data_IF_169454732426
#
_entry.id   IF_169454732426
#
_cell.length_a   1.000
_cell.length_b   1.000
_cell.length_c   1.000
_cell.angle_alpha   90.00
_cell.angle_beta   90.00
_cell.angle_gamma   90.00
#
_symmetry.space_group_name_H-M   'P 1'
#
loop_
_entity.id
_entity.type
_entity.pdbx_description
1 polymer ?
#
# COMPACT_ATOMS: atom_id res chain seq x y z
N UNK A 1 11.05 20.06 -22.14
CA UNK A 1 10.59 19.50 -20.50
C UNK A 1 12.18 18.11 -21.09
N UNK A 2 12.25 17.45 -20.00
CA UNK A 2 13.19 17.17 -20.01
C UNK A 2 13.42 15.86 -18.98
N UNK A 3 12.85 14.69 -19.39
CA UNK A 3 12.77 13.40 -19.37
C UNK A 3 13.85 12.60 -18.93
N UNK A 4 14.72 11.88 -18.02
CA UNK A 4 15.63 11.71 -16.96
C UNK A 4 15.32 9.54 -16.71
N UNK A 5 16.46 8.82 -16.97
CA UNK A 5 16.31 7.94 -16.32
C UNK A 5 16.90 7.88 -14.77
N UNK A 6 15.88 7.05 -13.76
CA UNK A 6 17.10 7.05 -12.53
C UNK A 6 18.57 6.35 -11.93
N UNK A 7 19.07 6.53 -12.60
CA UNK A 7 19.87 5.48 -12.89
C UNK A 7 21.50 6.15 -11.97
N UNK A 8 21.22 7.48 -10.95
CA UNK A 8 22.43 7.45 -10.29
C UNK A 8 21.40 7.77 -8.72
N UNK A 9 22.26 7.60 -7.49
CA UNK A 9 21.85 7.60 -6.26
C UNK A 9 21.66 8.99 -6.18
N UNK A 10 22.03 10.44 -6.25
CA UNK A 10 21.28 11.24 -6.54
C UNK A 10 19.85 11.71 -7.34
N UNK A 11 19.96 10.96 -8.89
CA UNK A 11 18.70 10.91 -9.01
C UNK A 11 17.29 10.46 -8.31
N UNK A 12 17.68 9.05 -8.00
CA UNK A 12 16.96 8.49 -6.94
C UNK A 12 16.69 9.40 -5.12
N UNK A 13 17.18 10.10 -5.05
CA UNK A 13 16.66 11.11 -4.54
C UNK A 13 15.76 12.26 -5.15
N UNK A 14 16.49 12.83 -6.15
CA UNK A 14 15.30 13.49 -6.70
C UNK A 14 14.14 13.01 -7.34
N UNK A 15 14.17 11.77 -8.18
CA UNK A 15 12.64 10.78 -7.44
C UNK A 15 11.77 11.06 -6.51
N UNK A 16 12.60 10.75 -5.02
CA UNK A 16 11.66 10.63 -3.68
C UNK A 16 10.92 12.75 -3.92
N UNK A 17 11.92 13.85 -4.03
CA UNK A 17 11.37 15.18 -4.10
C UNK A 17 10.66 15.64 -5.20
N UNK A 18 10.65 14.61 -5.69
CA UNK A 18 9.44 15.32 -7.13
C UNK A 18 8.28 15.09 -6.57
N UNK A 19 7.58 14.20 -5.15
CA UNK A 19 6.50 13.93 -4.64
C UNK A 19 6.72 14.95 -3.43
N UNK A 20 7.12 15.27 -3.12
CA UNK A 20 7.47 16.20 -2.03
C UNK A 20 7.45 17.51 -2.41
N UNK A 21 7.63 17.71 -3.68
CA UNK A 21 7.48 19.13 -4.47
C UNK A 21 6.45 19.36 -4.56
N UNK A 22 5.53 18.90 -5.64
CA UNK A 22 4.03 18.61 -6.01
C UNK A 22 3.11 18.65 -4.81
N UNK A 23 3.26 18.05 -3.89
CA UNK A 23 1.95 18.08 -2.24
C UNK A 23 2.73 18.84 -1.33
N UNK A 24 3.68 19.66 -1.75
CA UNK A 24 4.33 21.30 -0.69
C UNK A 24 2.87 22.20 -0.53
N UNK A 25 2.45 22.00 0.65
CA UNK A 25 2.07 23.04 1.13
C UNK A 25 0.32 22.24 1.05
N UNK A 26 0.20 21.49 1.01
CA UNK A 26 -1.03 20.48 1.00
C UNK A 26 -0.66 19.51 2.59
N UNK A 27 -2.02 20.35 3.07
CA UNK A 27 -2.44 19.63 4.53
C UNK A 27 -2.51 18.27 4.94
N UNK A 28 -2.38 17.34 4.27
CA UNK A 28 -3.32 16.05 3.95
C UNK A 28 -1.81 15.27 3.50
N UNK A 29 -1.34 16.15 2.71
CA UNK A 29 -0.10 15.22 2.59
C UNK A 29 0.86 14.51 3.62
N UNK A 30 0.93 13.25 3.80
CA UNK A 30 2.12 12.91 4.98
C UNK A 30 2.95 12.27 3.93
N UNK A 31 4.13 12.79 4.03
CA UNK A 31 5.80 12.16 2.88
C UNK A 31 5.86 10.94 3.61
N UNK A 32 6.15 9.85 2.70
CA UNK A 32 6.35 8.19 2.89
C UNK A 32 8.17 8.57 3.30
N UNK A 33 8.39 7.33 4.43
CA UNK A 33 9.71 7.06 4.26
C UNK A 33 10.53 7.06 3.20
N UNK A 34 11.72 7.86 3.09
CA UNK A 34 12.76 7.48 2.22
C UNK A 34 13.25 5.93 1.38
N UNK A 35 13.33 5.43 2.88
CA UNK A 35 13.78 4.46 3.48
C UNK A 35 12.70 3.04 2.26
N UNK A 36 11.38 3.56 2.69
CA UNK A 36 10.46 2.27 2.36
C UNK A 36 10.21 3.03 0.60
N UNK A 37 10.09 3.84 0.18
CA UNK A 37 10.49 3.84 -1.22
C UNK A 37 11.76 3.42 -2.18
N UNK A 38 12.68 4.14 -1.02
CA UNK A 38 13.67 3.34 -1.77
C UNK A 38 13.60 1.53 -1.90
N UNK A 39 13.53 0.75 -0.96
CA UNK A 39 13.35 -0.40 -0.85
C UNK A 39 12.66 -1.08 -2.05
N UNK A 40 11.54 -0.69 -2.44
CA UNK A 40 11.19 -0.69 -3.78
C UNK A 40 12.10 -1.22 -4.50
N UNK A 41 13.51 -0.59 -4.80
CA UNK A 41 13.74 -0.40 -6.36
C UNK A 41 15.23 -0.68 -5.84
N UNK A 42 15.09 -1.65 -4.54
CA UNK A 42 16.56 -2.21 -4.29
C UNK A 42 16.83 -4.06 -4.23
N UNK A 43 17.22 -4.50 -5.89
CA UNK A 43 17.16 -6.14 -5.24
C UNK A 43 17.52 -7.04 -4.54
N UNK A 44 18.45 -6.47 -3.42
CA UNK A 44 18.69 -6.41 -1.93
C UNK A 44 17.23 -6.96 -1.33
N UNK A 45 16.62 -6.60 -0.97
CA UNK A 45 15.27 -6.04 -0.17
C UNK A 45 13.86 -6.56 -0.85
N UNK A 46 13.53 -6.27 -2.05
CA UNK A 46 12.91 -6.65 -2.73
C UNK A 46 13.20 -7.65 -3.81
N UNK A 47 11.66 -8.93 -3.27
CA UNK A 47 12.19 -10.10 -3.80
C UNK A 47 11.57 -10.74 -5.02
N UNK A 48 10.43 -9.39 -5.59
CA UNK A 48 9.75 -9.32 -7.02
C UNK A 48 11.06 -9.20 -8.40
N UNK A 49 12.11 -9.11 -7.57
CA UNK A 49 13.30 -8.80 -8.70
C UNK A 49 13.78 -9.99 -8.84
N UNK A 50 13.41 -11.11 -8.40
CA UNK A 50 13.52 -12.60 -8.82
C UNK A 50 13.08 -12.73 -10.23
N UNK A 51 11.92 -12.41 -10.70
CA UNK A 51 10.99 -13.00 -11.52
C UNK A 51 10.60 -11.20 -12.51
N UNK A 52 11.20 -10.65 -12.61
CA UNK A 52 10.77 -9.11 -12.76
C UNK A 52 11.81 -7.85 -12.66
N UNK A 53 11.56 -6.93 -13.25
CA UNK A 53 12.24 -5.58 -13.40
C UNK A 53 11.66 -4.28 -13.40
N UNK A 54 12.52 -3.15 -12.68
CA UNK A 54 11.91 -2.07 -12.93
C UNK A 54 12.34 -1.06 -12.97
N UNK A 55 12.18 0.17 -13.61
CA UNK A 55 12.59 1.18 -14.49
C UNK A 55 11.68 2.55 -13.58
N UNK A 56 12.57 3.68 -13.52
CA UNK A 56 11.91 5.12 -12.95
C UNK A 56 12.68 6.18 -13.82
N UNK A 57 11.61 6.97 -14.16
CA UNK A 57 12.06 8.40 -14.37
C UNK A 57 11.60 9.71 -13.78
N UNK A 58 12.67 10.66 -13.59
CA UNK A 58 11.75 12.08 -13.37
C UNK A 58 12.07 12.72 -14.98
N UNK A 59 10.92 14.06 -14.63
CA UNK A 59 10.84 15.25 -15.67
C UNK A 59 11.04 16.53 -15.24
N UNK A 60 11.94 17.11 -16.07
CA UNK A 60 11.90 18.29 -16.00
C UNK A 60 11.62 19.47 -16.49
N UNK A 61 11.30 21.03 -16.30
CA UNK A 61 10.77 21.85 -17.03
C UNK A 61 12.35 22.23 -17.72
N UNK A 62 12.02 23.27 -18.30
CA UNK A 62 13.27 23.70 -19.13
C UNK A 62 14.04 25.23 -18.22
N UNK A 63 13.74 24.98 -16.94
CA UNK A 63 14.41 25.54 -16.09
C UNK A 63 15.54 24.50 -15.11
N UNK A 64 15.13 23.37 -14.67
CA UNK A 64 15.45 22.36 -14.34
C UNK A 64 14.89 22.16 -13.33
N UNK A 65 13.42 22.23 -12.60
CA UNK A 65 12.56 22.51 -11.63
C UNK A 65 12.09 21.01 -12.32
N UNK A 66 11.81 20.26 -11.06
CA UNK A 66 10.75 19.11 -10.89
C UNK A 66 9.43 18.80 -10.99
N UNK A 67 9.27 18.29 -11.98
CA UNK A 67 7.52 18.47 -12.39
C UNK A 67 6.79 17.35 -12.74
N UNK A 68 7.87 16.08 -12.56
CA UNK A 68 7.08 14.92 -12.09
C UNK A 68 7.77 13.67 -12.68
N UNK A 69 7.61 12.33 -11.97
CA UNK A 69 8.18 11.46 -11.91
C UNK A 69 6.95 10.09 -12.25
N UNK A 70 7.63 8.94 -12.52
CA UNK A 70 6.63 7.82 -13.13
C UNK A 70 8.10 6.56 -12.37
N UNK A 71 7.60 5.42 -12.57
CA UNK A 71 7.86 3.86 -12.12
C UNK A 71 7.50 3.08 -13.37
N UNK A 72 8.23 2.36 -14.28
CA UNK A 72 7.53 1.10 -14.60
C UNK A 72 8.32 -0.70 -14.38
N UNK A 73 7.48 -1.29 -14.23
CA UNK A 73 7.49 -2.98 -13.78
C UNK A 73 7.01 -3.65 -14.85
N UNK A 74 7.67 -4.57 -14.95
CA UNK A 74 7.15 -5.98 -15.37
C UNK A 74 7.74 -6.65 -13.99
N UNK A 75 6.65 -8.02 -14.02
CA UNK A 75 6.69 -9.43 -13.46
C UNK A 75 6.59 -10.53 -14.23
N UNK A 76 7.14 -11.86 -14.06
CA UNK A 76 6.70 -12.94 -14.52
C UNK A 76 5.49 -13.81 -13.95
N UNK A 77 5.05 -13.27 -12.54
CA UNK A 77 4.21 -13.59 -12.12
C UNK A 77 3.35 -12.92 -11.70
N UNK A 78 3.24 -11.71 -12.38
CA UNK A 78 2.22 -10.84 -12.16
C UNK A 78 0.96 -11.07 -13.30
N UNK A 79 -0.10 -11.65 -12.86
CA UNK A 79 -1.70 -11.53 -13.43
C UNK A 79 -2.96 -11.73 -12.98
N UNK A 80 -3.90 -11.16 -13.25
CA UNK A 80 -4.95 -10.73 -12.49
C UNK A 80 -6.13 -11.89 -13.02
N UNK A 81 -6.98 -11.74 -12.55
CA UNK A 81 -7.88 -12.82 -13.47
C UNK A 81 -8.75 -12.08 -14.64
N UNK A 82 -8.79 -12.62 -15.30
CA UNK A 82 -9.04 -12.19 -16.30
C UNK A 82 -8.28 -11.49 -17.58
N UNK A 83 -6.88 -11.52 -17.28
CA UNK A 83 -6.17 -11.47 -17.84
C UNK A 83 -5.72 -12.42 -19.38
N UNK A 84 -5.70 -12.23 -20.21
CA UNK A 84 -5.72 -12.80 -22.00
C UNK A 84 -4.18 -12.73 -22.22
N UNK A 85 -3.65 -11.46 -21.94
CA UNK A 85 -1.98 -10.92 -22.33
C UNK A 85 -1.44 -10.54 -21.34
N UNK A 86 0.27 -10.57 -21.60
CA UNK A 86 0.44 -10.05 -20.40
C UNK A 86 1.09 -8.75 -20.21
N UNK A 87 0.78 -8.20 -18.83
CA UNK A 87 0.81 -6.95 -18.27
C UNK A 87 1.47 -6.67 -17.90
N UNK A 88 2.03 -5.55 -18.20
CA UNK A 88 3.02 -4.60 -17.23
C UNK A 88 2.45 -4.31 -15.80
N UNK A 89 3.26 -3.15 -15.22
CA UNK A 89 2.82 -2.09 -14.31
C UNK A 89 3.57 -0.75 -14.60
N UNK A 90 2.85 0.50 -13.68
CA UNK A 90 3.41 1.57 -13.74
C UNK A 90 2.57 2.09 -12.31
N UNK A 91 3.47 3.29 -11.41
CA UNK A 91 3.57 3.33 -10.16
C UNK A 91 4.23 4.68 -9.86
N UNK A 92 4.15 4.85 -8.51
CA UNK A 92 4.96 6.02 -8.72
C UNK A 92 4.66 7.34 -8.99
N UNK A 93 3.21 7.64 -9.97
CA UNK A 93 3.27 8.36 -10.81
C UNK A 93 2.67 9.92 -9.74
N UNK A 94 3.68 11.09 -10.07
CA UNK A 94 3.39 12.35 -9.71
C UNK A 94 3.85 13.67 -10.65
N UNK A 95 3.24 14.39 -11.45
CA UNK A 95 2.93 15.23 -12.48
C UNK A 95 1.90 16.50 -11.54
N UNK A 96 2.98 17.67 -12.10
CA UNK A 96 1.94 18.73 -12.15
C UNK A 96 0.70 18.35 -13.27
N UNK A 97 -0.60 19.68 -13.05
CA UNK A 97 -1.72 19.52 -13.18
C UNK A 97 -1.31 20.14 -15.25
N UNK A 98 -0.63 18.98 -15.61
CA UNK A 98 -0.35 19.45 -17.51
C UNK A 98 -0.38 18.01 -18.00
N UNK A 99 -1.36 17.99 -18.98
CA UNK A 99 -1.38 16.49 -19.75
C UNK A 99 -0.03 16.53 -20.48
N UNK A 100 0.29 17.45 -21.02
CA UNK A 100 1.66 16.95 -21.94
C UNK A 100 3.00 16.63 -21.24
N UNK A 101 3.28 16.78 -20.19
CA UNK A 101 3.91 16.44 -18.79
C UNK A 101 3.84 14.63 -18.46
N UNK A 102 2.47 14.54 -18.56
CA UNK A 102 1.87 13.58 -18.24
C UNK A 102 1.90 12.83 -19.24
N UNK A 103 1.40 12.85 -20.44
CA UNK A 103 1.77 12.15 -21.98
C UNK A 103 3.22 11.27 -22.12
N UNK A 104 4.34 12.37 -21.64
CA UNK A 104 5.75 11.83 -21.84
C UNK A 104 5.92 11.04 -20.87
N UNK A 105 5.79 10.92 -19.29
CA UNK A 105 5.68 10.16 -18.04
C UNK A 105 5.05 8.55 -18.68
N UNK A 106 3.68 8.82 -18.99
CA UNK A 106 3.34 7.36 -19.69
C UNK A 106 3.25 6.99 -20.68
N UNK A 107 4.57 7.65 -21.72
CA UNK A 107 4.81 7.03 -22.84
C UNK A 107 5.99 6.31 -22.36
N UNK A 108 6.99 7.09 -22.12
CA UNK A 108 8.31 6.08 -21.56
C UNK A 108 7.99 5.43 -21.29
N UNK A 109 7.14 4.71 -19.91
CA UNK A 109 6.78 3.85 -19.37
C UNK A 109 5.87 2.51 -20.47
N UNK A 110 4.99 2.97 -21.45
CA UNK A 110 4.51 2.27 -21.82
C UNK A 110 5.44 1.76 -22.91
N UNK A 111 6.48 2.20 -24.12
CA UNK A 111 7.40 2.20 -24.68
C UNK A 111 8.61 1.18 -23.92
N UNK A 112 8.68 1.23 -22.59
CA UNK A 112 9.89 0.69 -21.94
C UNK A 112 8.91 -1.16 -22.04
N UNK A 113 7.64 -0.59 -21.43
CA UNK A 113 6.53 -1.96 -21.42
C UNK A 113 6.28 -2.77 -22.46
N UNK A 114 6.49 -2.33 -23.54
CA UNK A 114 6.53 -2.45 -25.02
C UNK A 114 7.64 -3.81 -25.22
N UNK A 115 9.08 -3.30 -24.68
CA UNK A 115 10.48 -3.70 -25.30
C UNK A 115 10.78 -4.88 -24.35
N UNK A 116 9.63 -5.07 -23.46
CA UNK A 116 9.64 -5.80 -22.59
C UNK A 116 8.55 -7.07 -22.62
N UNK A 117 8.04 -6.71 -24.13
CA UNK A 117 6.68 -7.50 -24.46
C UNK A 117 5.54 -7.72 -23.85
N UNK A 118 5.40 -6.86 -23.09
CA UNK A 118 4.18 -6.62 -22.53
C UNK A 118 3.17 -5.78 -23.37
N UNK A 119 1.31 -6.49 -23.42
CA UNK A 119 0.46 -5.97 -24.17
C UNK A 119 -0.42 -4.71 -23.73
N UNK A 120 -0.30 -4.74 -22.45
CA UNK A 120 -1.15 -4.10 -21.44
C UNK A 120 -0.40 -3.32 -19.89
N UNK A 121 -0.65 -2.25 -19.29
CA UNK A 121 -0.40 -1.62 -18.81
C UNK A 121 -1.23 -1.03 -17.45
N UNK A 122 -0.95 -1.59 -16.42
CA UNK A 122 -2.22 -1.29 -15.52
C UNK A 122 -1.55 -0.18 -14.38
N UNK A 123 -2.15 0.64 -13.91
CA UNK A 123 -1.55 1.96 -13.36
C UNK A 123 -2.63 2.24 -12.29
N UNK A 124 -2.10 3.60 -10.93
CA UNK A 124 -1.16 3.46 -10.40
C UNK A 124 -1.40 2.14 -9.85
N UNK A 125 0.07 1.29 -9.40
CA UNK A 125 0.32 0.06 -8.70
C UNK A 125 1.94 -0.01 -8.91
N UNK A 126 2.37 -0.63 -8.06
CA UNK A 126 3.31 -0.85 -7.38
C UNK A 126 4.72 -1.99 -7.83
N UNK A 127 5.81 -2.07 -7.75
CA UNK A 127 6.75 -3.15 -8.04
C UNK A 127 6.34 -3.90 -6.56
N UNK A 128 5.95 -5.07 -6.83
CA UNK A 128 6.00 -5.91 -5.35
C UNK A 128 4.58 -6.81 -5.10
N UNK A 129 4.80 -6.81 -3.97
CA UNK A 129 2.76 -6.77 -3.28
C UNK A 129 1.75 -6.22 -3.24
N UNK A 130 0.61 -6.10 -3.64
CA UNK A 130 -0.55 -5.68 -3.39
C UNK A 130 -0.52 -4.48 -2.50
N UNK A 131 0.25 -4.33 -0.93
CA UNK A 131 0.22 -4.46 0.33
C UNK A 131 0.87 -2.90 0.26
N UNK A 132 1.13 -2.38 -0.65
CA UNK A 132 1.49 -0.59 -0.08
C UNK A 132 1.52 0.05 -1.76
N UNK A 133 0.71 1.61 -1.48
CA UNK A 133 1.03 2.43 -2.55
C UNK A 133 0.41 1.95 -4.04
N UNK A 134 -0.79 1.03 -3.46
CA UNK A 134 -1.39 0.52 -4.81
C UNK A 134 -2.81 1.75 -5.07
N UNK A 135 -3.17 1.76 -6.24
CA UNK A 135 -4.72 2.47 -6.59
C UNK A 135 -4.05 3.96 -6.13
N UNK A 136 -5.26 4.81 -6.87
CA UNK A 136 -5.65 6.38 -7.60
C UNK A 136 -6.65 6.50 -6.56
N UNK A 137 -5.58 7.16 -5.38
CA UNK A 137 -7.39 7.93 -4.82
C UNK A 137 -8.27 8.97 -6.16
N UNK A 138 -9.39 8.87 -6.12
CA UNK A 138 -10.66 9.65 -6.64
C UNK A 138 -11.62 10.05 -6.07
N UNK A 139 -11.39 9.90 -4.50
CA UNK A 139 -12.76 10.47 -3.95
C UNK A 139 -11.97 10.63 -2.47
N UNK A 140 -12.69 11.98 -1.31
CA UNK A 140 -11.78 11.69 0.07
C UNK A 140 -10.58 12.77 0.34
N UNK A 141 -9.90 12.24 -0.70
CA UNK A 141 -8.30 13.03 -0.35
C UNK A 141 -7.76 13.67 1.22
N UNK A 142 -8.43 11.84 1.62
CA UNK A 142 -7.60 12.47 3.24
C UNK A 142 -6.32 12.11 3.25
N UNK A 143 -5.57 12.36 4.36
CA UNK A 143 -4.12 12.01 5.06
C UNK A 143 -4.22 10.38 5.14
N UNK A 144 -3.37 9.98 4.49
CA UNK A 144 -3.29 8.58 3.69
C UNK A 144 -2.87 7.90 5.04
N UNK A 145 -3.12 6.76 5.16
CA UNK A 145 -2.87 5.45 6.42
C UNK A 145 -1.32 4.99 5.95
N UNK A 146 -0.26 4.75 6.87
CA UNK A 146 0.98 4.46 6.84
C UNK A 146 0.69 3.48 4.97
N UNK A 147 2.01 3.67 4.55
CA UNK A 147 2.14 3.28 3.28
C UNK A 147 0.98 2.74 2.14
N UNK A 148 0.14 3.92 2.52
CA UNK A 148 -1.25 4.00 1.44
C UNK A 148 -0.72 5.62 0.60
N UNK A 149 -1.12 5.12 -0.71
CA UNK A 149 -1.53 6.13 -1.99
C UNK A 149 -1.91 7.59 -1.13
N UNK A 150 -1.00 8.62 -1.32
CA UNK A 150 -1.64 9.95 -1.76
C UNK A 150 -1.52 10.40 -3.24
N UNK A 151 -2.67 10.88 -3.97
CA UNK A 151 -3.08 11.06 -5.11
C UNK A 151 -3.65 13.14 -5.56
N UNK A 152 -3.03 13.83 -6.22
CA UNK A 152 -3.82 15.03 -6.37
C UNK A 152 -5.37 15.42 -6.53
N UNK A 153 -6.22 15.72 -6.82
CA UNK A 153 -7.27 15.65 -7.31
C UNK A 153 -7.69 15.43 -8.74
N UNK A 154 -6.56 16.38 -9.72
CA UNK A 154 -6.52 16.19 -10.79
C UNK A 154 -6.08 14.95 -11.76
N UNK A 155 -5.59 13.82 -10.50
CA UNK A 155 -4.59 12.75 -11.02
C UNK A 155 -5.50 12.01 -11.99
N UNK A 156 -6.84 11.83 -11.55
CA UNK A 156 -7.96 11.54 -12.06
C UNK A 156 -8.51 11.05 -13.73
N UNK A 157 -8.03 12.82 -13.94
CA UNK A 157 -8.47 13.46 -15.48
C UNK A 157 -7.18 13.08 -16.11
N UNK A 158 -6.01 13.45 -15.29
CA UNK A 158 -4.59 13.23 -16.08
C UNK A 158 -4.35 11.60 -16.74
N UNK A 159 -4.87 10.80 -16.18
CA UNK A 159 -4.91 9.38 -16.26
C UNK A 159 -6.15 9.15 -17.62
N UNK A 160 -7.38 9.59 -17.08
CA UNK A 160 -8.49 9.02 -17.94
C UNK A 160 -8.14 10.02 -19.44
N UNK A 161 -7.97 10.95 -19.42
CA UNK A 161 -7.32 11.56 -21.02
C UNK A 161 -5.70 11.20 -21.32
N UNK A 162 -5.52 10.37 -21.01
CA UNK A 162 -4.48 9.70 -21.33
C UNK A 162 -4.56 8.23 -22.29
N UNK A 163 -5.83 7.65 -21.54
CA UNK A 163 -6.27 6.36 -21.91
C UNK A 163 -6.33 5.56 -20.87
N UNK A 164 -6.08 5.31 -19.63
CA UNK A 164 -6.60 4.65 -19.04
C UNK A 164 -8.30 4.47 -18.60
N UNK A 165 -8.62 3.37 -17.97
CA UNK A 165 -9.85 3.00 -17.47
C UNK A 165 -10.03 2.56 -16.10
N UNK A 166 -10.67 2.61 -15.76
CA UNK A 166 -10.94 1.77 -14.26
C UNK A 166 -11.46 0.25 -14.30
N UNK A 167 -10.53 0.15 -13.90
CA UNK A 167 -10.03 -1.41 -13.92
C UNK A 167 -11.31 -2.30 -12.63
N UNK A 168 -11.17 -1.45 -11.36
CA UNK A 168 -12.35 -1.36 -10.38
C UNK A 168 -12.07 -0.62 -9.21
N UNK A 169 -13.16 -0.84 -8.64
CA UNK A 169 -13.19 0.56 -7.34
C UNK A 169 -12.82 -0.21 -6.24
N UNK A 170 -12.33 0.43 -5.12
CA UNK A 170 -12.45 -0.37 -3.98
C UNK A 170 -12.61 1.07 -2.98
N UNK A 171 -13.00 1.04 -1.91
CA UNK A 171 -13.95 1.68 -0.74
C UNK A 171 -13.57 1.68 0.35
N UNK A 172 -12.52 2.54 0.88
CA UNK A 172 -12.07 2.53 2.84
C UNK A 172 -12.82 3.70 3.52
N UNK A 173 -13.77 2.96 4.13
CA UNK A 173 -14.90 3.31 5.17
C UNK A 173 -13.87 3.33 6.85
N UNK A 174 -13.96 4.98 7.02
CA UNK A 174 -13.86 5.17 8.79
C UNK A 174 -14.96 5.03 9.50
N UNK A 175 -14.78 4.58 11.05
CA UNK A 175 -15.98 4.58 11.71
C UNK A 175 -14.97 5.11 12.77
N UNK A 176 -15.57 6.53 13.36
CA UNK A 176 -15.71 6.71 14.64
C UNK A 176 -15.66 6.15 15.88
N UNK A 177 -14.62 5.61 16.51
CA UNK A 177 -14.76 4.51 17.68
C UNK A 177 -15.28 5.37 19.35
N UNK A 178 -15.79 6.48 19.05
CA UNK A 178 -16.02 7.45 20.39
C UNK A 178 -17.83 7.29 19.87
N UNK A 179 -18.28 7.11 19.17
CA UNK A 179 -19.57 7.03 18.54
C UNK A 179 -20.52 5.77 19.12
N UNK A 180 -21.15 5.74 19.48
CA UNK A 180 -22.25 4.51 19.78
C UNK A 180 -22.89 4.01 18.50
N UNK A 181 -21.84 2.63 18.86
CA UNK A 181 -22.36 1.57 17.85
C UNK A 181 -24.30 1.67 17.59
N UNK A 182 -24.82 0.65 16.29
CA UNK A 182 -26.09 0.64 16.54
C UNK A 182 -26.35 -0.32 17.19
N UNK A 183 -28.17 0.12 17.50
CA UNK A 183 -29.03 -0.71 18.39
C UNK A 183 -28.79 -2.08 17.85
N UNK A 184 -28.79 -2.10 16.53
CA UNK A 184 -28.57 -3.41 15.92
C UNK A 184 -27.42 -4.29 15.95
N UNK A 185 -25.62 -3.68 16.11
CA UNK A 185 -25.12 -4.57 16.97
C UNK A 185 -25.07 -4.68 17.87
N UNK A 186 -25.42 -4.18 19.34
CA UNK A 186 -25.79 -3.86 20.68
C UNK A 186 -26.57 -5.39 20.77
N UNK A 187 -27.72 -5.54 20.25
CA UNK A 187 -28.67 -6.51 20.09
C UNK A 187 -27.65 -7.88 19.32
N UNK A 188 -27.31 -7.63 18.66
CA UNK A 188 -26.31 -9.09 18.34
C UNK A 188 -25.28 -9.60 19.19
N UNK A 189 -25.25 -8.50 19.73
CA UNK A 189 -23.65 -9.14 21.08
C UNK A 189 -24.30 -9.61 21.73
N UNK A 190 -25.40 -8.90 22.41
CA UNK A 190 -26.26 -9.29 23.68
C UNK A 190 -26.82 -11.08 23.86
N UNK A 191 -27.20 -11.03 22.41
CA UNK A 191 -27.75 -12.53 22.28
C UNK A 191 -26.23 -13.50 22.25
N UNK A 192 -25.19 -13.13 21.35
CA UNK A 192 -24.01 -14.29 21.12
C UNK A 192 -23.37 -14.34 22.76
N UNK A 193 -22.87 -13.19 23.21
CA UNK A 193 -22.58 -12.95 24.97
C UNK A 193 -23.29 -13.70 26.18
N UNK A 194 -24.60 -13.79 25.79
CA UNK A 194 -25.49 -15.21 27.01
C UNK A 194 -24.84 -16.19 26.32
N UNK A 195 -24.51 -16.87 25.11
CA UNK A 195 -24.06 -18.00 24.91
C UNK A 195 -22.64 -18.51 25.44
N UNK A 196 -22.46 -19.15 26.30
CA UNK A 196 -20.87 -19.61 27.57
C UNK A 196 -19.68 -20.41 26.05
N UNK A 197 -20.58 -20.64 25.25
CA UNK A 197 -19.97 -21.41 23.66
C UNK A 197 -19.17 -20.25 23.30
N UNK A 198 -18.97 -18.99 23.41
CA UNK A 198 -18.70 -17.82 22.75
C UNK A 198 -17.80 -17.02 23.67
N UNK A 199 -16.74 -17.12 23.49
CA UNK A 199 -15.55 -16.90 24.25
C UNK A 199 -14.52 -15.28 22.87
N UNK A 200 -14.27 -14.46 23.54
CA UNK A 200 -13.12 -13.46 22.71
C UNK A 200 -11.77 -13.33 23.61
N UNK A 201 -10.55 -13.35 23.04
CA UNK A 201 -9.78 -12.64 23.10
C UNK A 201 -8.81 -12.06 22.55
N UNK A 202 -7.91 -10.70 23.68
CA UNK A 202 -7.05 -10.55 22.25
C UNK A 202 -5.81 -10.67 22.20
N UNK A 203 -5.07 -10.95 21.16
CA UNK A 203 -3.77 -11.34 20.57
C UNK A 203 -2.39 -11.22 21.80
N UNK A 204 -1.81 -12.53 22.33
CA UNK A 204 -1.06 -12.08 23.05
C UNK A 204 0.55 -12.51 22.20
N UNK A 205 1.39 -11.22 22.36
CA UNK A 205 2.61 -11.52 22.02
C UNK A 205 3.57 -12.28 22.17
N UNK A 206 3.11 -12.68 23.42
CA UNK A 206 3.88 -13.91 23.78
C UNK A 206 3.47 -15.30 23.11
N UNK A 207 2.56 -15.05 22.68
CA UNK A 207 1.83 -16.51 22.41
C UNK A 207 1.99 -16.78 20.50
N UNK A 208 2.28 -15.59 20.07
CA UNK A 208 2.10 -15.61 18.40
C UNK A 208 1.86 -17.00 17.62
N UNK A 209 2.70 -18.03 17.36
CA UNK A 209 2.56 -19.17 17.35
C UNK A 209 0.93 -19.67 17.02
N UNK A 210 0.37 -19.66 18.42
CA UNK A 210 -1.09 -19.66 18.41
C UNK A 210 -1.78 -18.86 17.67
N UNK A 211 -1.47 -17.83 17.81
CA UNK A 211 -2.82 -16.38 17.30
C UNK A 211 -2.40 -16.66 15.94
N UNK A 212 -1.02 -17.06 14.89
CA UNK A 212 -0.69 -17.37 13.53
C UNK A 212 -1.60 -18.23 13.39
N UNK A 213 -1.77 -19.76 13.88
CA UNK A 213 -2.28 -20.80 13.86
C UNK A 213 -3.79 -20.14 13.78
N UNK A 214 -4.52 -19.73 14.53
CA UNK A 214 -5.81 -19.25 14.46
C UNK A 214 -6.02 -18.29 13.45
N UNK A 215 -5.65 -17.59 13.13
CA UNK A 215 -5.24 -16.42 12.01
C UNK A 215 -5.69 -17.56 10.80
N UNK A 216 -4.75 -17.98 10.62
CA UNK A 216 -4.53 -18.92 9.34
C UNK A 216 -6.01 -19.98 9.05
N UNK A 217 -6.48 -20.32 10.43
CA UNK A 217 -8.01 -21.35 10.71
C UNK A 217 -8.96 -20.49 9.75
N UNK A 218 -9.02 -19.29 10.54
CA UNK A 218 -10.04 -18.41 10.11
C UNK A 218 -10.09 -17.66 8.73
N UNK A 219 -8.75 -17.11 8.43
CA UNK A 219 -8.53 -17.07 7.26
C UNK A 219 -8.60 -17.42 5.67
N UNK A 220 -8.36 -19.04 6.07
CA UNK A 220 -8.15 -19.95 5.29
C UNK A 220 -9.94 -20.29 4.67
N UNK A 221 -10.46 -20.76 5.88
CA UNK A 221 -11.94 -20.88 6.01
C UNK A 221 -12.47 -19.72 4.92
N UNK A 222 -12.51 -18.66 5.65
CA UNK A 222 -13.20 -17.62 5.70
C UNK A 222 -12.47 -17.31 3.74
N UNK A 223 -11.36 -17.60 3.11
CA UNK A 223 -10.69 -16.65 1.97
C UNK A 223 -9.82 -17.76 0.81
N UNK A 224 -10.23 -19.30 1.33
CA UNK A 224 -9.37 -20.10 0.37
C UNK A 224 -9.97 -20.43 -0.50
N UNK A 225 -11.39 -20.17 -0.42
CA UNK A 225 -12.31 -20.75 -1.79
C UNK A 225 -12.90 -19.34 -2.96
N UNK A 226 -12.56 -18.13 -2.82
CA UNK A 226 -12.89 -16.79 -3.24
C UNK A 226 -11.50 -16.43 -3.60
N UNK A 227 -12.21 -16.07 -5.23
CA UNK A 227 -11.21 -15.30 -6.21
C UNK A 227 -9.98 -16.12 -6.42
N UNK A 228 -9.66 -17.15 -5.93
CA UNK A 228 -8.55 -17.97 -7.06
C UNK A 228 -7.13 -17.19 -5.36
N UNK A 229 -7.30 -16.93 -4.32
CA UNK A 229 -6.61 -16.57 -3.42
C UNK A 229 -5.65 -17.92 -3.01
N UNK A 230 -4.75 -18.15 -2.39
CA UNK A 230 -3.81 -18.96 -1.93
C UNK A 230 -3.87 -19.22 -0.49
N UNK A 231 -4.03 -20.43 -0.20
CA UNK A 231 -3.92 -20.40 1.44
C UNK A 231 -2.68 -19.95 1.88
N UNK A 232 -3.03 -19.11 3.26
CA UNK A 232 -1.95 -18.59 3.75
C UNK A 232 -1.03 -20.11 4.57
N UNK A 233 0.34 -19.66 4.93
CA UNK A 233 1.11 -20.87 5.24
C UNK A 233 0.96 -20.04 7.01
N UNK A 234 0.91 -21.09 7.94
CA UNK A 234 1.02 -20.45 9.29
C UNK A 234 2.81 -19.99 9.14
N UNK A 235 3.88 -20.57 8.86
CA UNK A 235 5.39 -20.38 8.91
C UNK A 235 5.32 -18.41 8.27
N UNK A 236 4.61 -18.28 7.13
CA UNK A 236 4.34 -17.00 6.75
C UNK A 236 3.83 -16.00 7.31
N UNK A 237 2.57 -16.26 8.05
CA UNK A 237 1.89 -15.52 8.83
C UNK A 237 2.42 -15.40 10.30
N UNK A 238 3.42 -16.45 10.74
CA UNK A 238 3.87 -16.31 11.55
C UNK A 238 5.63 -15.02 11.46
N UNK A 239 5.63 -14.98 10.21
CA UNK A 239 6.63 -13.99 10.03
C UNK A 239 6.24 -12.98 9.78
N UNK A 240 5.09 -12.93 9.66
CA UNK A 240 4.66 -11.43 9.41
C UNK A 240 4.04 -11.10 10.93
N UNK A 241 3.26 -11.57 11.95
CA UNK A 241 3.09 -11.30 13.24
C UNK A 241 4.39 -10.64 13.77
N UNK A 242 5.23 -11.49 13.38
CA UNK A 242 6.99 -11.21 14.32
C UNK A 242 7.63 -9.89 13.71
N UNK A 243 7.48 -9.50 12.13
CA UNK A 243 7.41 -8.12 11.81
C UNK A 243 6.75 -7.11 12.59
N UNK A 244 5.52 -7.39 12.33
CA UNK A 244 4.56 -6.28 13.09
C UNK A 244 4.36 -6.31 14.86
N UNK A 245 5.05 -7.45 15.41
CA UNK A 245 4.94 -7.28 16.50
C UNK A 245 5.32 -5.60 17.57
N UNK A 246 6.29 -5.27 16.69
CA UNK A 246 6.68 -3.38 17.55
C UNK A 246 5.80 -2.43 17.60
N UNK A 247 5.10 -2.97 16.36
CA UNK A 247 3.51 -1.72 16.06
C UNK A 247 2.44 -2.24 16.65
N UNK A 248 2.24 -3.51 16.65
CA UNK A 248 0.94 -4.35 17.14
C UNK A 248 0.39 -3.81 18.56
N UNK A 249 -0.48 -3.50 19.06
CA UNK A 249 -1.68 -3.10 19.90
C UNK A 249 -1.82 -4.50 20.43
N UNK A 250 -1.98 -4.83 21.57
CA UNK A 250 -3.01 -6.52 21.84
C UNK A 250 -4.45 -5.90 21.68
N UNK A 251 -4.60 -4.79 22.40
CA UNK A 251 -6.11 -4.33 22.53
C UNK A 251 -6.89 -4.00 21.51
N UNK A 252 -6.58 -4.06 20.12
CA UNK A 252 -7.45 -3.56 19.35
C UNK A 252 -6.74 -5.16 18.42
N UNK A 253 -6.38 -5.94 18.29
CA UNK A 253 -6.43 -6.94 17.33
C UNK A 253 -7.36 -8.50 18.98
N UNK A 254 -8.68 -8.57 18.23
CA UNK A 254 -9.69 -9.49 18.61
C UNK A 254 -9.35 -10.93 18.03
N UNK A 255 -9.33 -11.80 18.17
CA UNK A 255 -10.01 -13.28 18.17
C UNK A 255 -11.33 -13.78 18.77
N UNK A 256 -12.32 -14.21 18.12
CA UNK A 256 -13.58 -14.69 18.68
C UNK A 256 -13.52 -16.23 18.31
N UNK A 257 -13.70 -16.89 19.43
CA UNK A 257 -14.19 -18.19 19.61
C UNK A 257 -15.54 -18.89 19.73
N UNK A 258 -15.95 -20.14 19.10
CA UNK A 258 -16.92 -21.03 19.24
C UNK A 258 -16.38 -22.28 19.84
N UNK A 259 -16.69 -22.88 20.64
CA UNK A 259 -16.28 -24.58 21.47
C UNK A 259 -14.84 -24.48 21.78
N UNK A 260 -13.74 -23.11 21.60
CA UNK A 260 -12.54 -22.97 21.40
C UNK A 260 -12.04 -22.96 19.88
N UNK A 261 -12.92 -23.74 19.22
CA UNK A 261 -12.40 -23.43 17.61
C UNK A 261 -12.74 -21.78 16.92
N UNK A 262 -11.38 -21.15 16.47
CA UNK A 262 -11.28 -19.65 16.51
C UNK A 262 -11.96 -19.48 14.72
N UNK A 263 -13.13 -18.90 15.07
CA UNK A 263 -14.07 -18.29 13.77
C UNK A 263 -14.65 -17.01 13.53
N UNK A 264 -13.86 -16.19 14.00
CA UNK A 264 -13.74 -14.56 14.48
C UNK A 264 -12.49 -13.97 14.38
N UNK A 265 -11.81 -13.08 13.33
CA UNK A 265 -10.77 -12.53 14.16
C UNK A 265 -10.87 -10.49 13.35
N UNK A 266 -10.52 -10.12 14.24
CA UNK A 266 -10.79 -8.54 14.11
C UNK A 266 -9.48 -7.68 14.36
N UNK A 267 -8.33 -7.68 13.34
CA UNK A 267 -7.33 -7.38 13.14
C UNK A 267 -6.72 -5.77 13.12
N UNK A 268 -6.27 -5.34 13.66
CA UNK A 268 -6.18 -3.63 13.43
C UNK A 268 -4.70 -3.42 13.80
N UNK A 269 -4.21 -2.35 13.32
CA UNK A 269 -2.72 -1.66 13.34
C UNK A 269 -2.91 0.12 13.55
N UNK A 270 -2.39 0.27 14.67
CA UNK A 270 -1.86 1.81 15.33
C UNK A 270 -1.46 2.33 13.86
N UNK A 271 -1.80 3.69 13.18
CA UNK A 271 -1.77 4.09 11.87
C UNK A 271 -0.25 4.68 12.25
N UNK A 272 0.76 4.44 11.94
CA UNK A 272 1.77 4.92 11.96
C UNK A 272 2.19 6.37 11.43
N UNK A 273 1.61 7.14 10.45
CA UNK A 273 1.73 8.14 9.74
C UNK A 273 1.23 9.34 10.97
N UNK A 274 0.32 9.14 11.83
CA UNK A 274 -0.02 10.08 13.16
C UNK A 274 1.56 10.40 13.36
N UNK A 275 2.61 9.23 13.61
CA UNK A 275 3.96 10.08 14.23
C UNK A 275 4.57 10.22 13.06
N UNK A 276 4.85 9.64 12.12
CA UNK A 276 5.95 9.96 10.49
C UNK A 276 5.60 11.00 9.54
N UNK A 277 4.35 11.70 10.31
CA UNK A 277 4.22 13.36 9.28
C UNK A 277 5.00 14.26 9.95
N UNK A 278 5.58 14.00 11.49
CA UNK A 278 6.55 15.24 11.74
C UNK A 278 7.97 14.17 11.71
N UNK A 279 8.60 13.35 11.05
CA UNK A 279 10.15 12.89 10.34
C UNK A 279 10.27 12.82 8.88
N UNK A 280 9.29 13.92 8.17
CA UNK A 280 9.77 14.41 7.10
C UNK A 280 10.88 12.99 6.27
N UNK A 281 10.24 12.22 6.17
CA UNK A 281 10.88 10.82 5.13
C UNK A 281 12.13 10.28 5.86
N UNK A 282 12.29 10.66 7.03
CA UNK A 282 13.83 10.03 7.63
C UNK A 282 12.98 9.15 9.07
N UNK A 283 13.81 7.91 9.08
CA UNK A 283 13.50 7.26 10.56
C UNK A 283 15.02 6.40 10.74
N UNK A 284 15.74 7.50 11.20
CA UNK A 284 17.24 7.08 11.45
C UNK A 284 17.26 7.42 12.88
N UNK A 285 18.58 7.06 13.43
CA UNK A 285 18.46 7.00 14.93
C UNK A 285 17.85 8.16 15.88
N UNK A 286 18.15 9.04 15.27
CA UNK A 286 17.82 10.70 15.84
C UNK A 286 16.19 10.78 15.68
N UNK A 287 15.67 10.22 14.71
CA UNK A 287 14.39 10.05 14.28
C UNK A 287 13.37 9.20 15.30
N UNK A 288 14.13 7.89 15.12
CA UNK A 288 13.57 6.60 16.55
C UNK A 288 13.75 7.96 17.56
N UNK A 289 14.21 8.17 18.20
CA UNK A 289 14.79 8.52 19.83
C UNK A 289 13.49 9.69 19.36
N UNK A 290 12.85 10.51 18.35
CA UNK A 290 11.66 11.57 18.13
C UNK A 290 10.63 10.94 18.49
N UNK A 291 10.59 9.88 17.53
CA UNK A 291 9.33 8.87 17.21
C UNK A 291 8.73 8.23 19.18
N UNK A 292 10.20 7.91 19.99
CA UNK A 292 9.99 7.64 21.34
C UNK A 292 9.23 8.78 22.48
N UNK A 293 9.67 10.17 21.98
CA UNK A 293 9.40 11.18 22.83
C UNK A 293 7.82 11.65 22.47
N UNK A 294 7.49 11.99 20.99
CA UNK A 294 6.26 12.10 20.44
C UNK A 294 4.82 11.11 20.99
#
# INVERSE_FOLDING_TARGET
MQLIEVSTPQLAKEFILVNVIINKGNPDYIRPLDKDVNEVFDPKKNKAFRFGEAIRWILKDKEGKLIGRIAAFTNKKYKNKGDDVPVGGTGFFDCINNQEATDMLFDVAKHWLLQKGMQAMDGPINFGERDRWWGLIVEGFQSPLYCMNYAQPYYKDLFEKYGFKEFYGQSCYGLDPRKELSEKILERHAKLAADPNFSSSYINKNRLEKFAEDFVTVYNKAWAGHGGLKELKKDQVLLMFKKMKPVMDEKIIWYVYYKNEPIGIFVNLPDLNQWFKYLNGKFDLFHKLKFLWI
#
